data_IF_159543253685
#
_entry.id   IF_159543253685
#
_cell.length_a   1.000
_cell.length_b   1.000
_cell.length_c   1.000
_cell.angle_alpha   90.00
_cell.angle_beta   90.00
_cell.angle_gamma   90.00
#
_symmetry.space_group_name_H-M   'P 1'
#
loop_
_entity.id
_entity.type
_entity.pdbx_description
1 polymer ?
#
# COMPACT_ATOMS: atom_id res chain seq x y z
N UNK A 1 -11.97 8.74 -3.31
CA UNK A 1 -11.23 7.79 -3.59
C UNK A 1 -11.56 6.36 -3.04
N UNK A 2 -12.64 5.51 -4.68
CA UNK A 2 -13.66 4.36 -3.95
C UNK A 2 -12.20 3.23 -3.72
N UNK A 3 -13.08 2.12 -2.53
CA UNK A 3 -11.97 0.85 -2.28
C UNK A 3 -13.66 0.11 -2.47
N UNK A 4 -12.94 -1.52 -2.72
CA UNK A 4 -13.49 -1.99 -2.25
C UNK A 4 -12.94 -2.76 -0.84
N UNK A 5 -13.59 -3.35 -0.41
CA UNK A 5 -13.20 -3.85 1.18
C UNK A 5 -13.02 -5.55 0.47
N UNK A 6 -11.96 -6.10 1.31
CA UNK A 6 -11.46 -7.30 0.91
C UNK A 6 -12.01 -7.96 2.12
N UNK A 7 -11.48 -7.12 3.41
CA UNK A 7 -12.02 -8.14 4.96
C UNK A 7 -12.91 -6.69 5.13
N UNK A 8 -14.03 -7.36 6.95
CA UNK A 8 -14.77 -7.19 7.47
C UNK A 8 -14.29 -5.81 7.78
N UNK A 9 -15.02 -4.34 7.58
CA UNK A 9 -14.24 -3.36 8.34
C UNK A 9 -15.19 -2.69 8.97
N UNK A 10 -15.15 -1.37 10.04
CA UNK A 10 -15.71 -0.78 10.60
C UNK A 10 -15.48 0.92 10.18
N UNK A 11 -16.33 1.81 10.07
CA UNK A 11 -16.23 2.95 9.31
C UNK A 11 -17.49 3.61 9.84
N UNK A 12 -17.20 5.08 10.54
CA UNK A 12 -17.48 5.61 11.53
C UNK A 12 -18.98 4.89 12.17
N UNK A 13 -18.76 3.81 12.56
CA UNK A 13 -19.76 3.34 13.73
C UNK A 13 -20.43 2.16 13.09
N UNK A 14 -20.59 2.21 11.43
CA UNK A 14 -21.38 1.32 10.60
C UNK A 14 -20.39 0.27 9.81
N UNK A 15 -20.77 -1.00 10.28
CA UNK A 15 -19.67 -2.38 9.67
C UNK A 15 -20.24 -2.14 8.42
N UNK A 16 -18.88 -2.37 7.72
CA UNK A 16 -18.95 -2.99 6.25
C UNK A 16 -18.80 -4.23 5.98
N UNK A 17 -19.06 -4.49 5.13
CA UNK A 17 -18.59 -6.10 4.68
C UNK A 17 -17.60 -6.21 3.85
N UNK A 18 -16.71 -7.33 3.20
CA UNK A 18 -16.46 -7.90 2.28
C UNK A 18 -16.90 -7.72 0.95
N UNK A 19 -16.50 -6.85 0.01
CA UNK A 19 -17.00 -6.65 -1.20
C UNK A 19 -17.53 -5.08 -1.23
N UNK A 20 -18.12 -4.37 0.01
CA UNK A 20 -18.58 -3.13 0.16
C UNK A 20 -17.86 -2.24 -0.32
N UNK A 21 -18.21 -1.22 -1.07
CA UNK A 21 -17.92 -0.28 -1.76
C UNK A 21 -17.38 0.95 -1.03
N UNK A 22 -16.51 1.67 -0.48
CA UNK A 22 -16.30 3.11 0.01
C UNK A 22 -15.63 4.11 -0.24
N UNK A 23 -15.93 5.36 -0.15
CA UNK A 23 -15.45 6.38 -1.18
C UNK A 23 -14.86 7.03 0.49
N UNK A 24 -12.97 7.37 0.62
CA UNK A 24 -12.30 7.68 1.49
C UNK A 24 -11.57 8.62 0.53
N UNK A 25 -10.82 9.47 1.83
CA UNK A 25 -9.49 10.20 1.47
C UNK A 25 -8.45 9.21 0.32
N UNK A 26 -7.94 9.96 -0.53
CA UNK A 26 -6.18 9.16 -0.86
C UNK A 26 -5.66 8.24 -0.12
N UNK A 27 -4.75 8.87 1.20
CA UNK A 27 -4.33 8.59 2.04
C UNK A 27 -4.68 7.28 2.89
N UNK A 28 -5.95 7.26 3.42
CA UNK A 28 -6.62 6.18 4.09
C UNK A 28 -6.98 4.95 2.62
N UNK A 29 -7.08 5.28 1.53
CA UNK A 29 -7.36 4.28 0.43
C UNK A 29 -5.97 3.41 0.31
N UNK A 30 -5.00 4.59 -0.25
CA UNK A 30 -3.64 3.90 -0.24
C UNK A 30 -3.06 3.06 1.09
N UNK A 31 -3.01 3.22 2.52
CA UNK A 31 -2.98 2.34 3.67
C UNK A 31 -4.16 1.22 3.43
N UNK A 32 -4.97 1.51 3.34
CA UNK A 32 -5.88 0.49 3.54
C UNK A 32 -5.90 -1.11 2.20
N UNK A 33 -5.27 -0.34 0.84
CA UNK A 33 -5.04 -0.74 -0.08
C UNK A 33 -3.36 -1.72 0.11
N UNK A 34 -2.35 -0.81 0.99
CA UNK A 34 -1.08 -1.45 1.25
C UNK A 34 -0.80 -2.53 2.41
N UNK A 35 -2.13 -2.35 3.03
CA UNK A 35 -2.35 -3.51 3.98
C UNK A 35 -2.62 -4.83 3.81
N UNK A 36 -3.47 -4.34 2.16
CA UNK A 36 -4.26 -5.91 1.89
C UNK A 36 -5.68 -5.82 2.47
N UNK A 37 -6.36 -4.91 2.91
CA UNK A 37 -7.65 -4.84 3.69
C UNK A 37 -8.42 -4.34 2.57
N UNK A 38 -8.45 -3.62 1.39
CA UNK A 38 -9.02 -3.33 0.61
C UNK A 38 -8.10 -3.36 -0.81
N UNK A 39 -8.96 -3.01 -1.95
CA UNK A 39 -8.48 -2.73 -3.19
C UNK A 39 -9.24 -1.79 -4.07
N UNK A 40 -8.67 -0.80 -4.45
CA UNK A 40 -9.27 0.25 -5.87
C UNK A 40 -10.36 -0.62 -6.63
N UNK A 41 -11.55 0.25 -6.60
CA UNK A 41 -12.89 -0.26 -6.98
C UNK A 41 -13.02 0.46 -8.12
N UNK A 42 -12.16 1.60 -8.77
CA UNK A 42 -11.93 2.47 -10.03
C UNK A 42 -11.19 1.19 -10.91
N UNK A 43 -11.33 0.86 -12.07
CA UNK A 43 -10.59 -0.24 -12.70
C UNK A 43 -9.81 0.02 -13.45
N UNK A 44 -8.84 1.46 -12.81
CA UNK A 44 -7.82 1.81 -13.29
C UNK A 44 -6.83 2.94 -12.91
N UNK A 45 -6.09 2.32 -11.22
CA UNK A 45 -5.13 2.57 -11.44
C UNK A 45 -4.27 1.58 -10.58
N UNK A 46 -3.20 1.10 -11.72
CA UNK A 46 -2.22 0.25 -11.51
C UNK A 46 -1.73 0.95 -10.40
N UNK A 47 -1.50 -0.16 -9.11
CA UNK A 47 -0.18 0.14 -8.93
C UNK A 47 0.85 -0.04 -9.04
N UNK A 48 1.30 1.36 -9.72
CA UNK A 48 3.07 1.39 -9.29
C UNK A 48 3.42 1.90 -8.20
N UNK A 49 3.21 0.83 -7.41
CA UNK A 49 4.49 0.29 -6.24
C UNK A 49 4.95 -0.71 -6.38
N UNK A 50 5.83 -0.90 -7.54
CA UNK A 50 7.20 -1.40 -7.78
C UNK A 50 7.77 -0.43 -6.63
N UNK A 51 7.42 -0.96 -5.20
CA UNK A 51 8.59 -0.57 -4.38
C UNK A 51 9.52 -2.00 -3.90
N UNK A 52 10.29 -2.37 -5.00
CA UNK A 52 11.49 -3.30 -4.98
C UNK A 52 12.34 -2.03 -3.72
N UNK A 53 12.86 -2.55 -2.94
CA UNK A 53 13.88 -1.69 -2.18
C UNK A 53 15.25 -2.04 -3.33
N UNK A 54 15.26 -1.46 -4.41
CA UNK A 54 16.55 -2.06 -5.13
C UNK A 54 17.64 -1.16 -5.02
N UNK A 55 18.30 -2.15 -4.10
CA UNK A 55 19.58 -1.46 -3.88
C UNK A 55 19.62 -1.65 -2.50
N UNK A 56 20.50 -2.44 -1.45
CA UNK A 56 21.30 -2.06 -0.18
C UNK A 56 22.35 -1.18 -1.04
N UNK A 57 22.35 0.12 -0.14
CA UNK A 57 23.15 0.94 -0.39
C UNK A 57 24.66 0.54 -0.55
N UNK A 58 25.49 1.07 -1.12
CA UNK A 58 26.82 -0.04 -1.52
C UNK A 58 27.52 -0.07 -0.18
N UNK A 59 28.47 -1.25 -0.23
CA UNK A 59 29.47 -1.80 -0.07
C UNK A 59 30.71 -1.04 1.12
N UNK A 60 30.54 -1.46 2.37
CA UNK A 60 31.71 -0.79 3.07
C UNK A 60 33.33 -1.73 2.16
N UNK A 61 33.57 -1.37 0.75
CA UNK A 61 34.27 -1.87 0.42
C UNK A 61 35.83 -1.03 -0.17
N UNK A 62 36.59 -0.90 0.40
CA UNK A 62 37.74 -0.16 -0.01
C UNK A 62 38.35 0.75 0.85
N UNK A 63 39.09 0.46 1.90
CA UNK A 63 40.33 1.05 2.08
C UNK A 63 41.44 0.49 2.74
N UNK A 64 42.12 -0.07 1.31
CA UNK A 64 44.04 -0.78 1.46
C UNK A 64 44.50 0.18 1.96
N UNK A 65 45.19 0.47 2.97
CA UNK A 65 46.52 1.34 3.04
C UNK A 65 47.17 0.63 3.95
N UNK A 66 48.55 -0.24 3.50
CA UNK A 66 49.60 -0.65 3.73
C UNK A 66 50.71 0.62 3.85
N UNK A 67 51.43 0.74 4.95
CA UNK A 67 52.77 1.27 4.98
C UNK A 67 53.26 1.21 6.07
#
# INVERSE_FOLDING_TARGET
MQIELLKPHTHAGKRLAVGDRIDLNDASARWLIAQGVAKAATASATPTTDSKPARRDATPGTTTQGD
#
